data_IF_232953246237
#
_entry.id   IF_232953246237
#
_cell.length_a   1.000
_cell.length_b   1.000
_cell.length_c   1.000
_cell.angle_alpha   90.00
_cell.angle_beta   90.00
_cell.angle_gamma   90.00
#
_symmetry.space_group_name_H-M   'P 1'
#
loop_
_entity.id
_entity.type
_entity.pdbx_description
1 polymer ?
#
# COMPACT_ATOMS: atom_id res chain seq x y z
N UNK A 1 5.78 -7.90 11.53
CA UNK A 1 4.54 -6.90 10.62
C UNK A 1 3.77 -6.10 11.08
N UNK A 2 3.34 -4.98 10.89
CA UNK A 2 2.17 -4.31 11.34
C UNK A 2 1.46 -3.87 10.29
N UNK A 3 0.15 -4.62 10.03
CA UNK A 3 -0.71 -4.72 9.34
C UNK A 3 -1.26 -3.56 8.72
N UNK A 4 -1.31 -3.19 7.33
CA UNK A 4 -1.46 -1.31 7.13
C UNK A 4 -2.80 -1.42 6.74
N UNK A 5 -3.84 -1.05 8.15
CA UNK A 5 -5.00 -0.96 8.03
C UNK A 5 -5.54 0.19 7.99
N UNK A 6 -6.53 0.57 7.74
CA UNK A 6 -6.89 2.67 7.51
C UNK A 6 -6.70 2.94 9.06
N UNK A 7 -7.13 1.90 9.46
CA UNK A 7 -6.69 2.39 11.30
C UNK A 7 -5.62 2.86 11.73
N UNK A 8 -4.37 2.07 11.70
CA UNK A 8 -3.61 2.00 10.94
C UNK A 8 -2.69 3.09 10.35
N UNK A 9 -3.10 3.23 9.10
CA UNK A 9 -3.25 4.59 8.90
C UNK A 9 -3.27 5.69 9.07
N UNK A 10 -4.79 6.02 9.60
CA UNK A 10 -4.95 7.36 10.72
C UNK A 10 -4.16 7.65 12.22
N UNK A 11 -3.71 6.66 12.97
CA UNK A 11 -2.74 6.53 13.89
C UNK A 11 -1.45 7.03 13.44
N UNK A 12 -1.12 6.60 11.85
CA UNK A 12 0.44 7.18 11.74
C UNK A 12 0.13 8.84 11.03
N UNK A 13 -0.93 9.11 10.56
CA UNK A 13 -1.74 10.78 10.35
C UNK A 13 -1.73 11.68 11.69
N UNK A 14 -2.68 10.97 12.47
CA UNK A 14 -2.75 11.77 13.56
C UNK A 14 -1.05 11.98 14.50
N UNK A 15 -0.16 11.73 13.96
CA UNK A 15 1.31 12.11 14.60
C UNK A 15 1.69 13.71 13.92
N UNK A 16 0.68 14.08 12.97
CA UNK A 16 1.12 14.92 12.48
C UNK A 16 0.02 16.30 12.91
N UNK A 17 -0.11 17.25 13.43
CA UNK A 17 -0.92 18.36 13.12
C UNK A 17 -2.15 18.80 12.41
N UNK A 18 -2.87 18.26 12.69
CA UNK A 18 -4.27 18.71 11.97
C UNK A 18 -4.13 19.96 10.49
N UNK A 19 -3.45 20.84 10.83
CA UNK A 19 -3.20 22.01 9.63
C UNK A 19 -2.07 21.89 9.38
N UNK A 20 -1.54 21.00 9.18
CA UNK A 20 0.00 20.26 8.54
C UNK A 20 -0.89 20.06 6.55
N UNK A 21 -0.22 20.85 6.07
CA UNK A 21 -0.49 20.76 4.54
C UNK A 21 0.38 19.67 4.08
N UNK A 22 -0.36 18.59 3.30
CA UNK A 22 0.24 17.42 2.98
C UNK A 22 -0.65 16.99 1.38
N UNK A 23 0.09 16.08 0.70
CA UNK A 23 -0.68 15.44 -0.38
C UNK A 23 -0.24 14.23 0.16
N UNK A 24 -1.31 12.90 -0.52
CA UNK A 24 -0.93 11.52 -0.51
C UNK A 24 -1.99 10.92 -1.19
N UNK A 25 -1.81 9.88 -1.87
CA UNK A 25 -2.79 8.84 -2.30
C UNK A 25 -3.05 7.61 -1.30
N UNK A 26 -4.17 7.24 -1.68
CA UNK A 26 -4.66 5.89 -0.75
C UNK A 26 -4.97 4.89 -1.46
N UNK A 27 -4.63 3.74 -0.98
CA UNK A 27 -5.09 2.91 -1.78
C UNK A 27 -5.43 1.50 -0.81
N UNK A 28 -6.52 0.67 -1.47
CA UNK A 28 -8.02 -0.16 -0.28
C UNK A 28 -7.31 -1.81 -1.01
N UNK A 29 -7.52 -2.42 -0.41
CA UNK A 29 -7.17 -3.94 -1.28
C UNK A 29 -8.30 -4.06 -2.21
N UNK A 30 -9.42 -3.53 -2.18
CA UNK A 30 -10.27 -3.43 -3.58
C UNK A 30 -9.50 -3.06 -4.76
N UNK A 31 -8.51 -2.10 -4.55
CA UNK A 31 -7.42 -2.13 -5.68
C UNK A 31 -6.70 -2.49 -6.13
N UNK A 32 -6.05 -3.50 -5.33
CA UNK A 32 -4.99 -4.66 -5.28
C UNK A 32 -6.09 -6.01 -6.08
N UNK A 33 -7.20 -6.28 -5.55
CA UNK A 33 -7.74 -7.69 -6.55
C UNK A 33 -8.62 -6.65 -7.95
N UNK A 34 -8.49 -4.90 -8.06
CA UNK A 34 -8.71 -4.88 -9.49
C UNK A 34 -7.38 -5.08 -10.22
N UNK A 35 -6.28 -4.71 -9.95
CA UNK A 35 -5.20 -5.51 -10.76
C UNK A 35 -5.04 -7.34 -10.66
N UNK A 36 -5.53 -7.74 -10.08
CA UNK A 36 -5.41 -9.19 -9.85
C UNK A 36 -6.40 -9.95 -8.81
N UNK A 37 -7.41 -10.28 -9.17
CA UNK A 37 -8.65 -10.84 -8.67
C UNK A 37 -7.91 -12.37 -7.94
N UNK A 38 -6.99 -12.69 -7.87
CA UNK A 38 -6.27 -14.22 -7.52
C UNK A 38 -6.04 -14.22 -6.16
N UNK A 39 -6.07 -13.16 -5.98
CA UNK A 39 -5.15 -12.87 -4.88
C UNK A 39 -5.98 -13.09 -3.19
N UNK A 40 -5.08 -13.84 -2.36
CA UNK A 40 -5.41 -14.28 -1.03
C UNK A 40 -5.58 -12.75 -0.01
N UNK A 41 -5.72 -12.77 1.47
CA UNK A 41 -6.01 -11.80 2.38
C UNK A 41 -4.63 -11.87 2.67
N UNK A 42 -3.47 -13.03 2.71
CA UNK A 42 -2.33 -12.80 2.90
C UNK A 42 -1.43 -11.62 2.05
N UNK A 43 -1.46 -12.46 0.61
CA UNK A 43 -1.17 -12.03 -0.62
C UNK A 43 -1.44 -10.39 -0.54
N UNK A 44 -2.49 -9.74 -0.34
CA UNK A 44 -2.74 -8.01 -0.53
C UNK A 44 -2.48 -7.70 0.82
N UNK A 45 -2.72 -8.00 2.11
CA UNK A 45 -2.20 -8.09 3.11
C UNK A 45 -0.03 -7.39 3.15
N UNK A 46 0.44 -8.86 2.52
CA UNK A 46 2.18 -8.42 2.29
C UNK A 46 2.46 -7.54 1.14
N UNK A 47 1.58 -7.43 0.31
CA UNK A 47 1.54 -6.18 -1.02
C UNK A 47 1.60 -5.04 -0.38
N UNK A 48 0.24 -4.70 0.08
CA UNK A 48 0.32 -3.11 0.76
C UNK A 48 1.42 -2.96 1.87
N UNK A 49 1.79 -3.95 2.19
CA UNK A 49 3.31 -3.60 3.33
C UNK A 49 4.27 -3.24 2.19
N UNK A 50 4.79 -4.14 1.37
CA UNK A 50 5.67 -4.02 0.44
C UNK A 50 5.31 -2.64 -0.33
N UNK A 51 4.22 -2.58 -0.77
CA UNK A 51 3.85 -1.08 -1.57
C UNK A 51 4.44 0.09 -0.75
N UNK A 52 3.96 0.24 0.18
CA UNK A 52 4.09 0.79 1.37
C UNK A 52 5.59 1.39 1.74
N UNK A 53 6.69 0.59 2.01
CA UNK A 53 7.35 0.42 2.20
C UNK A 53 8.59 1.11 1.31
N UNK A 54 8.73 -0.05 0.42
CA UNK A 54 9.25 0.23 -0.98
C UNK A 54 8.97 1.53 -2.34
N UNK A 55 8.01 2.77 -1.68
CA UNK A 55 7.53 3.75 -2.58
C UNK A 55 8.77 4.66 -2.18
N UNK A 56 9.68 4.74 -3.51
CA UNK A 56 10.51 5.71 -4.13
C UNK A 56 10.03 6.81 -4.79
N UNK A 57 10.63 8.23 -4.20
CA UNK A 57 9.84 9.88 -4.54
C UNK A 57 10.03 9.37 -6.17
N UNK A 58 11.23 9.16 -7.01
CA UNK A 58 10.88 8.90 -8.67
C UNK A 58 9.90 8.39 -8.97
N UNK A 59 9.18 7.44 -8.34
CA UNK A 59 8.11 6.47 -8.84
C UNK A 59 6.88 7.04 -7.92
N UNK A 60 5.74 6.73 -9.35
CA UNK A 60 4.37 7.34 -8.88
C UNK A 60 4.09 6.20 -8.09
N UNK A 61 2.99 6.53 -6.67
CA UNK A 61 2.60 5.33 -6.52
C UNK A 61 1.16 5.47 -6.90
N UNK A 62 0.88 4.53 -7.89
CA UNK A 62 0.62 4.76 -8.71
C UNK A 62 0.04 2.89 -9.38
N UNK A 63 -1.07 2.59 -10.00
CA UNK A 63 -1.11 0.66 -10.85
C UNK A 63 -0.28 0.05 -11.07
N UNK A 64 1.16 1.25 -11.50
CA UNK A 64 2.24 0.39 -12.03
C UNK A 64 2.91 -0.38 -10.61
N UNK A 65 3.24 0.81 -9.69
CA UNK A 65 3.83 0.23 -8.33
C UNK A 65 2.88 -0.25 -7.77
N UNK A 66 1.56 -0.94 -7.67
CA UNK A 66 0.97 -1.71 -7.09
C UNK A 66 0.99 -3.05 -7.48
N UNK A 67 0.92 -3.18 -9.03
CA UNK A 67 1.38 -4.46 -9.67
C UNK A 67 2.75 -4.89 -9.61
N UNK A 68 3.71 -3.82 -9.33
CA UNK A 68 4.95 -4.85 -8.91
C UNK A 68 4.84 -5.09 -7.46
N UNK A 69 4.35 -4.89 -6.88
CA UNK A 69 4.55 -5.18 -5.39
C UNK A 69 3.55 -6.72 -5.29
N UNK A 70 2.38 -6.48 -6.39
CA UNK A 70 1.99 -8.01 -6.60
C UNK A 70 2.77 -8.93 -7.06
N UNK A 71 3.73 -8.16 -7.40
CA UNK A 71 4.31 -9.24 -8.74
C UNK A 71 5.24 -10.16 -7.71
N UNK A 72 6.30 -8.94 -6.69
CA UNK A 72 6.98 -9.54 -5.78
C UNK A 72 6.55 -10.48 -5.10
N UNK A 73 5.48 -9.98 -4.04
CA UNK A 73 4.82 -11.22 -3.46
C UNK A 73 4.62 -12.72 -3.81
N UNK A 74 4.25 -12.57 -4.91
CA UNK A 74 4.20 -13.54 -6.03
C UNK A 74 5.33 -14.40 -6.10
N UNK A 75 6.31 -13.84 -6.16
CA UNK A 75 7.95 -14.61 -6.88
C UNK A 75 7.97 -14.98 -5.10
N UNK A 76 7.97 -14.56 -4.10
CA UNK A 76 8.24 -15.00 -2.82
C UNK A 76 9.43 -14.69 -2.26
N UNK A 77 10.07 -13.58 -3.17
CA UNK A 77 11.00 -12.37 -2.28
C UNK A 77 10.32 -11.69 -1.45
#
# INVERSE_FOLDING_TARGET
MKRMTVKAFQERLSRYPDYALCCGTFWLSSDFLALDSSLTEDDIDAAIELAQYSHDADEGFNWSHLQWAIDEVKRGE
#
